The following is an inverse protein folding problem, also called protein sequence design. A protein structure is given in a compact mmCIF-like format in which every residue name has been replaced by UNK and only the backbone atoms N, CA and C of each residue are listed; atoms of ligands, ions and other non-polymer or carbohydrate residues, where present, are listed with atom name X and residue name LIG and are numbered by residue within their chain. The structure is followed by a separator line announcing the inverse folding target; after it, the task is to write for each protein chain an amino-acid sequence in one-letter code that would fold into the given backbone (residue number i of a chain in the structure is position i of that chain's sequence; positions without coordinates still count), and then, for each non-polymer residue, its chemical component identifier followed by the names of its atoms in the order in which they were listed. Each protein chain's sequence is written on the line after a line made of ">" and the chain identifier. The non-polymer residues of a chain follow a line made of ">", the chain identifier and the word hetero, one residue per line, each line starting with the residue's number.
data_IF_415601367266
#
_entry.id   IF_415601367266
#
_cell.length_a   1.000
_cell.length_b   1.000
_cell.length_c   1.000
_cell.angle_alpha   90.00
_cell.angle_beta   90.00
_cell.angle_gamma   90.00
#
_symmetry.space_group_name_H-M   'P 1'
#
loop_
_entity.id
_entity.type
_entity.pdbx_description
1 polymer ?
#
# COMPACT_ATOMS: atom_id res chain seq x y z
N UNK A 1 -10.65 11.32 14.13
CA UNK A 1 -10.06 11.20 12.88
C UNK A 1 -8.77 9.75 12.87
N UNK A 2 -8.83 9.05 12.21
CA UNK A 2 -7.81 8.02 12.14
C UNK A 2 -6.37 8.86 12.08
N UNK A 3 -5.50 8.21 13.02
CA UNK A 3 -4.27 8.83 12.61
C UNK A 3 -3.29 7.70 12.02
N UNK A 4 -2.12 8.52 11.12
CA UNK A 4 -1.61 7.21 10.54
C UNK A 4 0.20 8.21 10.63
N UNK A 5 1.04 7.30 10.73
CA UNK A 5 2.71 7.64 10.33
C UNK A 5 2.96 7.95 9.43
N UNK A 6 3.67 8.86 9.03
CA UNK A 6 4.63 8.81 8.03
C UNK A 6 6.02 9.75 8.64
N UNK A 7 7.13 9.33 7.56
CA UNK A 7 8.62 9.35 7.75
C UNK A 7 8.57 10.45 6.33
N UNK A 8 9.31 11.84 6.80
CA UNK A 8 9.77 12.51 6.51
C UNK A 8 11.63 12.52 5.83
N UNK A 9 12.13 12.82 4.42
CA UNK A 9 13.38 13.05 3.82
C UNK A 9 13.90 14.15 3.22
N UNK A 10 14.11 15.10 4.37
CA UNK A 10 14.03 16.32 3.94
C UNK A 10 15.36 16.73 3.09
N UNK A 11 15.68 17.47 2.01
CA UNK A 11 16.35 17.85 1.33
C UNK A 11 16.87 19.41 2.36
N UNK A 12 18.68 20.08 2.06
CA UNK A 12 18.78 20.61 3.10
C UNK A 12 18.48 22.34 1.82
N UNK A 13 17.75 22.13 0.67
CA UNK A 13 17.32 23.21 0.01
C UNK A 13 15.60 23.06 -0.60
N UNK A 14 15.19 23.98 -1.01
CA UNK A 14 14.04 24.16 -1.99
C UNK A 14 13.73 22.66 -3.04
N UNK A 15 12.64 21.53 -2.28
CA UNK A 15 13.32 20.87 -3.04
C UNK A 15 12.39 20.91 -4.77
N UNK A 16 12.96 19.88 -5.23
CA UNK A 16 13.08 20.09 -6.81
C UNK A 16 11.14 19.64 -7.56
N UNK A 17 10.75 18.48 -6.24
CA UNK A 17 9.86 17.91 -6.35
C UNK A 17 9.69 17.19 -4.92
N UNK A 18 8.24 16.68 -4.05
CA UNK A 18 8.33 15.92 -3.20
C UNK A 18 7.74 14.53 -3.42
N UNK A 19 8.16 13.42 -3.58
CA UNK A 19 8.01 12.18 -3.26
C UNK A 19 7.32 11.43 -2.37
N UNK A 20 6.13 10.85 -2.52
CA UNK A 20 5.13 10.25 -2.04
C UNK A 20 5.35 8.57 -1.46
N UNK A 21 6.15 7.88 -1.03
CA UNK A 21 6.20 6.18 -1.01
C UNK A 21 4.98 5.54 -0.71
N UNK A 22 4.20 4.93 -1.51
CA UNK A 22 3.37 3.97 -1.37
C UNK A 22 3.92 3.16 -1.32
N UNK A 23 3.68 2.05 0.39
CA UNK A 23 4.01 0.98 0.65
C UNK A 23 3.67 -0.30 -0.18
N UNK A 24 3.93 -1.65 0.08
CA UNK A 24 3.72 -2.88 -0.71
C UNK A 24 3.09 -3.35 0.85
N UNK A 25 2.61 -4.30 0.90
CA UNK A 25 1.88 -5.17 1.08
C UNK A 25 2.28 -6.17 2.30
N UNK A 26 1.96 -6.15 3.48
CA UNK A 26 2.38 -6.61 4.20
C UNK A 26 4.25 -7.47 4.86
N UNK A 27 4.14 -8.95 4.80
CA UNK A 27 5.35 -8.99 4.87
C UNK A 27 6.92 -8.69 3.87
N UNK A 28 6.19 -7.80 2.93
CA UNK A 28 7.21 -7.06 1.65
C UNK A 28 7.50 -5.70 2.09
N UNK A 29 6.55 -5.22 2.76
CA UNK A 29 6.80 -3.91 3.51
C UNK A 29 7.86 -3.83 4.34
N UNK A 30 8.12 -5.01 5.12
CA UNK A 30 9.01 -5.12 6.22
C UNK A 30 10.46 -5.24 5.43
N UNK A 31 10.65 -6.63 4.70
CA UNK A 31 11.42 -6.64 4.21
C UNK A 31 12.38 -5.52 3.01
N UNK A 32 11.37 -4.33 2.59
CA UNK A 32 12.24 -3.37 1.80
C UNK A 32 12.07 -2.27 3.17
N UNK A 33 11.46 -1.95 3.71
CA UNK A 33 12.01 -0.76 4.54
C UNK A 33 13.23 -0.63 4.85
N UNK A 34 14.27 -1.26 5.03
CA UNK A 34 15.59 -0.49 5.43
C UNK A 34 15.95 -0.08 3.72
N UNK A 35 15.70 -0.88 2.20
CA UNK A 35 16.18 -0.15 1.52
C UNK A 35 16.03 0.69 0.59
N UNK A 36 13.91 1.14 1.20
CA UNK A 36 13.35 2.11 0.90
C UNK A 36 13.54 3.46 1.53
N UNK A 37 13.91 3.62 2.62
CA UNK A 37 14.42 3.92 3.56
C UNK A 37 15.91 4.80 2.91
N UNK A 38 17.01 4.04 2.72
CA UNK A 38 17.94 4.38 1.98
C UNK A 38 17.45 5.61 0.51
N UNK A 39 16.78 4.69 -0.31
CA UNK A 39 16.21 5.07 -1.53
C UNK A 39 15.89 6.81 -1.64
N UNK A 40 15.00 6.99 0.07
CA UNK A 40 14.80 8.37 0.25
C UNK A 40 15.84 9.17 0.52
N UNK A 41 16.58 8.32 0.88
CA UNK A 41 18.08 9.23 1.69
C UNK A 41 18.81 9.73 0.17
N UNK A 42 18.98 8.86 -0.66
CA UNK A 42 19.15 9.25 -1.69
C UNK A 42 18.68 10.07 -2.54
N UNK A 43 17.30 10.21 -2.42
CA UNK A 43 16.51 11.24 -3.19
C UNK A 43 16.57 12.26 -2.51
N UNK A 44 16.83 12.62 -0.92
CA UNK A 44 16.66 14.05 -0.48
C UNK A 44 18.20 14.17 -0.76
N UNK A 45 19.24 13.63 -1.08
CA UNK A 45 21.06 13.44 -1.35
C UNK A 45 20.50 14.57 -2.94
N UNK A 46 19.60 14.18 -3.52
CA UNK A 46 19.38 14.43 -5.20
C UNK A 46 18.82 15.55 -5.07
N UNK A 47 18.23 16.46 -4.40
CA UNK A 47 17.25 17.61 -3.85
C UNK A 47 15.74 17.12 -3.98
N UNK A 48 15.43 15.84 -4.26
CA UNK A 48 14.13 15.86 -3.77
C UNK A 48 13.70 15.27 -2.53
N UNK A 49 12.28 15.76 -1.83
CA UNK A 49 11.82 15.52 -0.68
C UNK A 49 11.49 14.22 -0.77
N UNK A 50 10.98 13.42 0.18
CA UNK A 50 10.55 12.50 0.03
C UNK A 50 9.81 12.05 1.39
N UNK A 51 8.50 11.59 1.45
CA UNK A 51 7.75 10.77 2.44
C UNK A 51 7.33 9.70 2.54
N UNK A 52 7.71 9.06 3.57
CA UNK A 52 7.45 7.49 3.36
C UNK A 52 5.95 7.44 4.39
N UNK A 53 4.85 6.74 3.81
CA UNK A 53 3.33 6.57 4.52
C UNK A 53 3.34 5.08 5.13
N UNK A 54 3.12 4.72 6.50
CA UNK A 54 2.46 3.55 6.88
C UNK A 54 0.86 3.75 6.95
N UNK A 55 0.72 3.05 6.66
CA UNK A 55 -0.88 2.82 5.94
C UNK A 55 -1.37 2.51 7.50
N UNK A 56 -2.64 2.93 7.83
CA UNK A 56 -3.46 2.56 8.90
C UNK A 56 -3.52 1.21 8.75
N UNK A 57 -3.45 0.80 10.12
CA UNK A 57 -2.98 -1.15 11.04
C UNK A 57 -1.70 -1.14 10.44
N UNK A 58 -0.21 -0.32 9.54
CA UNK A 58 0.64 -0.82 9.33
C UNK A 58 1.31 -0.14 10.14
N UNK A 59 2.81 -0.59 10.39
CA UNK A 59 3.60 -0.06 10.65
C UNK A 59 3.72 0.53 12.29
N UNK A 60 4.08 1.50 12.20
CA UNK A 60 3.94 2.41 13.38
C UNK A 60 2.49 3.40 13.14
N UNK A 61 1.89 2.94 12.41
CA UNK A 61 0.16 3.85 12.00
C UNK A 61 -0.99 3.17 13.76
N UNK A 62 -1.78 3.91 13.88
CA UNK A 62 -2.78 3.10 14.51
C UNK A 62 -3.86 2.82 14.00
N UNK A 63 -4.35 1.47 14.81
CA UNK A 63 -5.45 0.26 14.29
C UNK A 63 -4.54 -0.70 13.93
N UNK A 64 -5.40 -1.43 13.54
CA UNK A 64 -5.81 -2.79 13.29
C UNK A 64 -5.62 -3.61 11.26
N UNK A 65 -5.12 -4.16 11.22
CA UNK A 65 -4.74 -4.45 9.76
C UNK A 65 -5.94 -4.92 9.20
N UNK A 66 -6.63 -5.95 9.83
CA UNK A 66 -7.80 -6.67 10.02
C UNK A 66 -9.17 -5.34 10.01
N UNK A 67 -9.27 -4.33 10.44
CA UNK A 67 -9.95 -3.38 10.26
C UNK A 67 -9.41 -2.24 8.93
N UNK A 68 -8.55 -2.41 8.41
CA UNK A 68 -8.36 -1.48 7.35
C UNK A 68 -9.40 -2.04 5.93
N UNK A 69 -9.05 -0.56 4.76
CA UNK A 69 -9.48 -1.06 3.97
C UNK A 69 -9.02 -0.49 2.81
N UNK A 70 -9.18 -0.44 1.14
CA UNK A 70 -8.61 0.41 -0.10
C UNK A 70 -8.66 1.73 0.21
N UNK A 71 -10.16 2.10 0.85
CA UNK A 71 -11.01 3.46 0.59
C UNK A 71 -9.93 4.14 1.67
N UNK A 72 -9.99 3.22 3.16
CA UNK A 72 -8.70 3.90 4.32
C UNK A 72 -7.93 4.28 3.92
N UNK A 73 -7.01 3.10 3.00
CA UNK A 73 -5.15 3.82 2.69
C UNK A 73 -5.74 4.69 1.63
N UNK A 74 -6.88 5.12 0.85
CA UNK A 74 -6.67 5.50 -0.55
C UNK A 74 -7.20 7.28 0.56
N UNK A 75 -7.57 7.52 1.36
CA UNK A 75 -7.50 8.52 2.52
C UNK A 75 -6.44 9.45 2.71
N UNK A 76 -5.00 7.91 3.70
CA UNK A 76 -4.08 8.38 3.90
C UNK A 76 -3.18 9.32 2.48
N UNK A 77 -3.26 8.65 1.67
CA UNK A 77 -2.04 8.84 0.95
C UNK A 77 -2.90 10.17 0.45
N UNK A 78 -4.21 10.99 0.05
CA UNK A 78 -4.98 11.90 -0.03
C UNK A 78 -4.92 12.96 0.75
N UNK A 79 -4.50 12.56 2.23
CA UNK A 79 -4.42 13.70 3.39
C UNK A 79 -3.12 14.13 3.31
N UNK A 80 -1.78 13.14 2.93
CA UNK A 80 -0.88 13.22 2.60
C UNK A 80 -0.37 14.54 2.21
N UNK A 81 -0.74 14.23 0.56
CA UNK A 81 -0.76 14.84 -0.94
C UNK A 81 -1.33 16.03 -0.24
N UNK A 82 -2.72 16.50 0.26
CA UNK A 82 -3.35 17.32 0.36
C UNK A 82 -2.43 18.84 1.55
N UNK A 83 -1.73 17.98 2.51
CA UNK A 83 -0.73 18.42 3.65
C UNK A 83 0.21 19.26 2.60
N UNK A 84 0.77 18.33 1.88
CA UNK A 84 2.34 18.62 0.78
C UNK A 84 2.14 19.96 0.26
N UNK A 85 0.70 19.75 -0.52
CA UNK A 85 0.08 20.82 -1.73
C UNK A 85 0.08 22.34 -1.05
N UNK A 86 -0.91 22.29 0.44
CA UNK A 86 -0.49 23.62 1.12
C UNK A 86 0.61 23.76 1.75
N UNK A 87 1.50 23.10 1.47
CA UNK A 87 3.26 23.66 2.18
C UNK A 87 3.95 23.07 1.60
N UNK A 88 3.68 23.45 0.51
CA UNK A 88 4.74 23.31 -0.59
C UNK A 88 4.20 23.50 -2.08
N UNK A 89 4.61 24.84 -2.71
CA UNK A 89 4.35 24.45 -4.29
C UNK A 89 5.29 23.70 -5.02
N UNK A 90 5.37 22.87 -4.83
CA UNK A 90 6.62 21.85 -5.79
C UNK A 90 5.75 20.44 -6.21
N UNK A 91 6.47 19.95 -7.52
CA UNK A 91 5.94 18.88 -8.26
C UNK A 91 5.41 17.44 -7.08
N UNK A 92 4.38 16.82 -7.53
CA UNK A 92 4.41 15.81 -6.31
C UNK A 92 4.00 14.33 -7.03
N UNK A 93 5.32 13.53 -6.90
CA UNK A 93 5.66 11.88 -7.37
C UNK A 93 4.83 10.97 -6.26
N UNK A 94 4.41 10.34 -6.78
CA UNK A 94 3.77 9.24 -6.21
C UNK A 94 4.86 7.96 -6.16
N UNK A 95 5.41 7.32 -5.72
CA UNK A 95 6.48 6.43 -5.54
C UNK A 95 5.97 4.98 -5.09
N UNK A 96 5.55 4.15 -5.89
CA UNK A 96 4.86 2.60 -5.57
C UNK A 96 5.88 1.40 -5.77
N UNK A 97 5.50 0.41 -4.80
CA UNK A 97 6.66 -0.30 -4.73
C UNK A 97 5.84 -1.84 -4.71
N UNK A 98 5.28 -2.52 -5.78
CA UNK A 98 4.10 -4.19 -5.82
C UNK A 98 2.75 -3.66 -5.63
N UNK A 99 1.73 -3.74 -4.74
CA UNK A 99 0.49 -3.44 -3.90
C UNK A 99 0.93 -2.35 -4.28
N UNK A 100 1.56 -1.75 -3.30
CA UNK A 100 1.78 -0.19 -3.08
C UNK A 100 1.82 0.76 -4.71
N UNK A 101 2.25 0.29 -5.45
CA UNK A 101 2.62 0.95 -6.88
C UNK A 101 0.83 0.74 -7.74
N UNK A 102 0.39 -0.53 -7.83
CA UNK A 102 -0.88 -0.92 -7.98
C UNK A 102 -1.64 0.33 -7.26
N UNK A 103 -2.07 0.52 -6.11
CA UNK A 103 -2.69 1.55 -5.33
C UNK A 103 -2.55 2.97 -5.49
N UNK A 104 -1.14 3.27 -6.04
CA UNK A 104 -0.91 4.90 -6.43
C UNK A 104 -1.46 5.12 -7.66
N UNK A 105 -1.29 3.91 -8.55
CA UNK A 105 -1.67 4.24 -10.06
C UNK A 105 -3.44 4.22 -9.99
N UNK A 106 -3.84 3.65 -9.29
CA UNK A 106 -5.30 3.15 -8.71
C UNK A 106 -6.14 4.82 -8.56
N UNK A 107 -5.52 5.20 -7.20
CA UNK A 107 -5.58 6.36 -6.27
C UNK A 107 -5.22 7.97 -7.54
N UNK A 108 -3.81 7.47 -8.77
CA UNK A 108 -4.03 8.80 -9.37
C UNK A 108 -5.07 9.11 -10.26
N UNK A 109 -5.34 7.71 -11.27
CA UNK A 109 -6.33 7.86 -12.03
C UNK A 109 -7.86 7.95 -11.78
N UNK A 110 -7.78 8.17 -9.98
CA UNK A 110 -9.22 8.62 -9.00
C UNK A 110 -9.27 9.93 -8.60
N UNK A 111 -8.31 10.31 -8.58
CA UNK A 111 -7.91 11.62 -7.67
C UNK A 111 -7.95 12.75 -8.90
N UNK A 112 -8.94 13.89 -8.34
CA UNK A 112 -8.69 15.19 -8.23
C UNK A 112 -7.42 16.05 -8.04
N UNK A 113 -6.20 16.04 -7.09
CA UNK A 113 -5.27 15.96 -6.52
C UNK A 113 -3.90 15.91 -8.25
N UNK A 114 -3.90 17.43 -8.27
CA UNK A 114 -2.67 17.20 -9.55
C UNK A 114 -1.26 16.17 -8.76
N UNK A 115 -1.03 15.32 -9.40
CA UNK A 115 0.01 14.18 -9.39
C UNK A 115 0.92 14.41 -10.91
N UNK A 116 2.05 15.03 -10.59
CA UNK A 116 2.72 15.19 -12.15
C UNK A 116 3.54 13.82 -12.10
N UNK A 117 3.77 13.20 -11.48
CA UNK A 117 4.29 11.88 -12.30
C UNK A 117 4.03 10.41 -11.67
N UNK A 118 4.56 9.20 -11.39
CA UNK A 118 4.35 7.68 -11.14
C UNK A 118 5.88 7.23 -11.12
N UNK A 119 5.94 6.95 -10.24
CA UNK A 119 7.35 5.89 -10.11
C UNK A 119 7.32 4.70 -9.88
N UNK A 120 6.48 3.55 -10.83
CA UNK A 120 5.88 1.88 -10.13
C UNK A 120 6.98 1.30 -10.40
N UNK A 121 7.56 0.25 -9.14
CA UNK A 121 8.14 -0.75 -8.97
C UNK A 121 7.71 -2.16 -9.11
N UNK A 122 8.05 -2.60 -9.90
CA UNK A 122 7.36 -4.14 -9.52
C UNK A 122 5.32 -4.07 -9.43
N UNK A 123 5.31 -3.05 -10.44
CA UNK A 123 3.41 -3.28 -10.02
C UNK A 123 2.70 -4.91 -10.22
N UNK A 124 2.06 -4.70 -8.83
CA UNK A 124 1.00 -5.85 -9.05
C UNK A 124 -0.17 -5.30 -10.64
N UNK A 125 -0.34 -6.07 -11.19
CA UNK A 125 -1.23 -6.08 -12.40
C UNK A 125 -2.87 -6.38 -12.29
N UNK A 126 -2.92 -7.54 -11.56
CA UNK A 126 -4.33 -8.29 -10.83
C UNK A 126 -4.50 -8.80 -9.73
N UNK A 127 -5.09 -7.93 -9.06
CA UNK A 127 -5.73 -8.13 -7.13
C UNK A 127 -5.81 -9.28 -7.16
N UNK A 128 -7.03 -10.40 -7.90
CA UNK A 128 -7.47 -11.17 -7.49
C UNK A 128 -6.37 -12.47 -7.87
N UNK A 129 -5.01 -12.06 -8.46
CA UNK A 129 -3.67 -13.48 -8.53
C UNK A 129 -3.21 -13.03 -7.23
N UNK A 130 -2.95 -11.64 -6.99
CA UNK A 130 -2.40 -11.31 -5.83
C UNK A 130 -3.19 -11.91 -4.17
N UNK A 131 -4.13 -11.64 -4.36
CA UNK A 131 -4.77 -12.07 -3.15
C UNK A 131 -4.65 -13.99 -3.21
N UNK A 132 -5.26 -14.54 -4.68
CA UNK A 132 -4.48 -16.01 -4.45
C UNK A 132 -3.39 -16.42 -4.03
N UNK A 133 -2.28 -15.63 -4.30
CA UNK A 133 -0.74 -15.83 -4.05
C UNK A 133 -0.96 -15.70 -2.61
N UNK A 134 -1.38 -14.59 -1.77
CA UNK A 134 -1.70 -14.30 -0.48
C UNK A 134 -1.69 -15.77 0.18
N UNK A 135 -3.55 -16.08 0.09
CA UNK A 135 -3.91 -17.27 0.64
C UNK A 135 -3.17 -18.26 0.61
N UNK A 136 -2.52 -18.93 -0.48
CA UNK A 136 -1.71 -20.15 -1.03
C UNK A 136 -0.28 -20.48 -0.12
N UNK A 137 0.07 -18.77 0.13
CA UNK A 137 1.09 -18.53 1.45
C UNK A 137 0.26 -19.31 2.60
N UNK A 138 -0.61 -18.87 3.62
CA UNK A 138 -1.07 -19.55 3.99
C UNK A 138 -1.46 -20.90 4.28
N UNK A 139 -2.44 -21.54 3.44
CA UNK A 139 -2.36 -22.81 2.83
C UNK A 139 -1.16 -23.79 3.40
N UNK A 140 -0.30 -22.98 2.58
CA UNK A 140 1.07 -23.84 2.32
C UNK A 140 1.76 -23.93 4.03
N UNK A 141 1.68 -22.67 4.42
CA UNK A 141 2.02 -22.56 6.25
C UNK A 141 1.86 -23.19 7.17
N UNK A 142 0.27 -23.78 6.84
CA UNK A 142 -0.77 -24.84 7.79
C UNK A 142 -0.16 -26.06 7.07
N UNK A 143 0.24 -26.30 6.28
CA UNK A 143 0.05 -28.19 5.41
C UNK A 143 1.23 -28.58 6.15
N UNK A 144 1.98 -28.27 7.52
CA UNK A 144 2.77 -28.44 7.97
C UNK A 144 2.37 -28.54 9.77
N UNK A 145 1.41 -28.48 9.92
CA UNK A 145 0.57 -28.61 11.20
C UNK A 145 -0.46 -29.66 11.57
N UNK A 146 -0.38 -30.32 12.41
CA UNK A 146 -1.96 -31.18 12.69
C UNK A 146 -2.87 -30.65 12.68
N UNK A 147 -3.90 -30.90 11.20
CA UNK A 147 -5.20 -30.40 11.49
C UNK A 147 -5.80 -30.65 9.90
N UNK A 148 -6.89 -30.00 9.38
CA UNK A 148 -7.14 -30.72 8.03
C UNK A 148 -6.63 -29.51 7.23
N UNK A 149 -6.24 -29.84 5.83
CA UNK A 149 -5.88 -28.66 5.15
C UNK A 149 -6.86 -27.72 4.71
N UNK A 150 -6.88 -26.03 5.10
CA UNK A 150 -7.81 -25.46 4.87
C UNK A 150 -7.38 -25.31 3.55
N UNK A 151 -8.73 -24.71 2.39
CA UNK A 151 -8.20 -24.22 1.19
C UNK A 151 -8.87 -22.73 0.97
N UNK A 152 -7.77 -22.67 0.06
CA UNK A 152 -8.11 -20.92 -0.38
C UNK A 152 -9.91 -20.70 -0.48
N UNK A 153 -10.59 -21.54 -1.28
CA UNK A 153 -12.01 -21.30 -1.27
C UNK A 153 -12.66 -20.98 0.06
N UNK A 154 -12.42 -21.83 1.43
CA UNK A 154 -13.13 -21.59 2.65
C UNK A 154 -12.14 -20.63 3.30
N UNK A 155 -11.36 -19.90 2.64
CA UNK A 155 -10.77 -18.78 3.45
C UNK A 155 -11.56 -17.86 3.22
N UNK A 156 -11.42 -17.55 2.06
CA UNK A 156 -12.36 -16.75 1.11
C UNK A 156 -13.90 -16.45 1.42
N UNK A 157 -14.84 -17.33 1.94
CA UNK A 157 -15.78 -17.71 2.82
C UNK A 157 -16.11 -17.63 3.69
N UNK A 158 -14.44 -17.31 4.64
CA UNK A 158 -15.19 -16.92 5.93
C UNK A 158 -14.31 -15.33 5.64
N UNK A 159 -14.01 -14.64 4.94
CA UNK A 159 -13.38 -13.09 4.77
C UNK A 159 -14.64 -12.72 4.39
N UNK A 160 -15.64 -13.43 3.96
CA UNK A 160 -16.99 -13.12 3.54
C UNK A 160 -17.81 -12.90 4.40
N UNK A 161 -17.54 -13.75 5.22
CA UNK A 161 -18.59 -13.96 6.57
C UNK A 161 -17.77 -12.99 7.35
N UNK A 162 -16.94 -11.56 7.39
CA UNK A 162 -16.56 -10.85 7.86
C UNK A 162 -15.47 -11.65 9.30
N UNK A 163 -15.17 -12.87 9.02
CA UNK A 163 -14.20 -13.01 9.77
C UNK A 163 -12.68 -12.71 9.26
N UNK A 164 -11.72 -12.73 10.66
CA UNK A 164 -10.65 -12.08 9.87
C UNK A 164 -9.51 -13.42 9.65
N UNK A 165 -7.94 -13.40 8.77
CA UNK A 165 -7.49 -14.59 8.91
C UNK A 165 -6.11 -13.99 9.12
N UNK A 166 -5.17 -14.81 9.30
CA UNK A 166 -3.75 -14.80 9.85
C UNK A 166 -3.09 -15.36 8.65
N UNK A 167 -2.19 -14.38 8.16
CA UNK A 167 -1.40 -14.78 7.23
C UNK A 167 -0.25 -14.46 7.36
N UNK A 168 1.29 -15.36 7.75
CA UNK A 168 2.39 -14.44 7.64
C UNK A 168 2.49 -13.68 8.82
N UNK A 169 1.99 -13.70 9.82
CA UNK A 169 1.80 -13.30 11.47
C UNK A 169 1.03 -11.39 11.03
N UNK A 170 0.23 -11.71 9.85
CA UNK A 170 -0.72 -10.57 10.03
C UNK A 170 -1.75 -10.98 9.51
N UNK A 171 -3.09 -10.38 10.74
CA UNK A 171 -4.54 -10.45 10.65
C UNK A 171 -5.02 -9.45 9.65
N UNK A 172 -5.48 -10.45 8.68
CA UNK A 172 -6.43 -9.47 7.65
C UNK A 172 -7.75 -9.67 7.69
N UNK A 173 -8.55 -8.48 7.06
CA UNK A 173 -10.03 -8.29 7.38
C UNK A 173 -10.48 -9.18 5.82
N UNK A 174 -11.57 -9.48 5.62
CA UNK A 174 -12.36 -9.38 4.71
C UNK A 174 -12.52 -8.17 3.58
N UNK A 175 -12.83 -7.27 4.30
CA UNK A 175 -13.03 -5.77 3.87
C UNK A 175 -11.90 -5.30 3.11
N UNK A 176 -10.91 -5.53 3.46
CA UNK A 176 -9.24 -5.28 2.14
C UNK A 176 -9.06 -6.37 1.17
N UNK A 177 -9.35 -7.53 1.34
CA UNK A 177 -8.95 -8.72 0.68
C UNK A 177 -9.73 -8.41 -0.28
N UNK A 178 -11.28 -8.15 -0.55
CA UNK A 178 -12.03 -7.79 -1.46
C UNK A 178 -12.07 -6.74 -1.99
N UNK A 179 -11.23 -5.46 -1.51
CA UNK A 179 -10.84 -4.15 -1.47
C UNK A 179 -9.74 -4.66 -3.29
N UNK A 180 -8.57 -5.41 -2.49
CA UNK A 180 -7.54 -5.32 -3.88
C UNK A 180 -8.05 -6.51 -4.81
N UNK A 181 -8.44 -7.13 -4.19
CA UNK A 181 -9.40 -8.62 -5.37
C UNK A 181 -9.82 -7.78 -6.28
N UNK A 182 -10.45 -6.48 -6.19
CA UNK A 182 -11.50 -6.03 -7.19
C UNK A 182 -10.06 -4.94 -8.30
N UNK A 183 -9.11 -4.36 -7.67
CA UNK A 183 -8.02 -3.87 -8.53
C UNK A 183 -7.44 -4.60 -10.11
N UNK A 184 -7.74 -3.88 -10.74
CA UNK A 184 -7.45 -4.64 -12.34
C UNK A 184 -7.37 -3.36 -13.49
N UNK A 185 -6.35 -3.88 -13.67
CA UNK A 185 -5.47 -2.70 -14.92
C UNK A 185 -6.61 -2.12 -15.81
N UNK A 186 -7.30 -3.29 -16.33
CA UNK A 186 -8.96 -2.83 -17.08
C UNK A 186 -10.02 -2.23 -16.82
N UNK A 187 -10.10 -2.02 -15.38
CA UNK A 187 -10.77 -0.66 -14.47
C UNK A 187 -9.84 0.65 -14.97
N UNK A 188 -8.43 0.55 -15.03
CA UNK A 188 -8.28 1.74 -15.05
C UNK A 188 -7.67 2.47 -16.56
N UNK A 189 -7.46 1.25 -17.69
CA UNK A 189 -7.55 1.72 -18.97
C UNK A 189 -9.01 2.25 -19.32
N UNK A 190 -9.97 2.20 -18.70
CA UNK A 190 -11.74 2.51 -19.03
C UNK A 190 -11.71 3.76 -18.27
N UNK A 191 -10.92 4.57 -17.51
CA UNK A 191 -10.93 5.81 -17.09
C UNK A 191 -9.78 6.76 -17.68
N UNK A 192 -8.89 6.73 -18.55
CA UNK A 192 -7.88 7.18 -19.62
C UNK A 192 -8.89 7.63 -21.04
#
# INVERSE_FOLDING_TARGET
>A
GERYFTLQFSCPQQPKAHIVFVPPFGEEMNRCRALVSEQARRFARSGYACTIIDFYGTGDSQGELRDASLQIWQRNIHLTLETLQREMSVPLILWGLRLGAFIALDFAAKSALAIDSLLLWQPIIAGERYVTQILRQRVASLASKEGAPETTTEIRKRLAQGESVEVSGYTIGGALMADIESLSLAHLTALC
#
